data_IF_529880537244
#
_entry.id   IF_529880537244
#
_cell.length_a   1.000
_cell.length_b   1.000
_cell.length_c   1.000
_cell.angle_alpha   90.00
_cell.angle_beta   90.00
_cell.angle_gamma   90.00
#
_symmetry.space_group_name_H-M   'P 1'
#
loop_
_entity.id
_entity.type
_entity.pdbx_description
1 polymer ?
#
# COMPACT_ATOMS: atom_id res chain seq x y z
N UNK A 1 19.39 -31.47 9.96
CA UNK A 1 18.94 -30.37 9.13
C UNK A 1 17.75 -31.06 8.87
N UNK A 2 16.97 -29.90 9.38
CA UNK A 2 15.67 -29.80 9.45
C UNK A 2 15.32 -28.83 8.42
N UNK A 3 14.88 -29.52 7.31
CA UNK A 3 14.46 -28.56 6.24
C UNK A 3 13.81 -27.08 6.63
N UNK A 4 14.01 -25.79 6.14
CA UNK A 4 13.79 -24.53 6.08
C UNK A 4 12.20 -25.07 6.32
N UNK A 5 11.13 -24.48 7.44
CA UNK A 5 9.76 -24.57 6.78
C UNK A 5 9.37 -23.34 5.91
N UNK A 6 8.66 -23.78 5.17
CA UNK A 6 8.18 -23.38 3.82
C UNK A 6 7.41 -22.09 4.65
N UNK A 7 7.55 -20.69 4.63
CA UNK A 7 6.60 -19.92 5.14
C UNK A 7 4.98 -19.71 3.61
N UNK A 8 3.98 -20.40 5.07
CA UNK A 8 3.11 -20.22 4.18
C UNK A 8 2.70 -18.70 3.19
N UNK A 9 2.33 -18.97 1.76
CA UNK A 9 2.55 -17.56 1.13
C UNK A 9 0.85 -17.39 1.00
N UNK A 10 0.71 -16.29 0.43
CA UNK A 10 -0.83 -15.86 -0.06
C UNK A 10 -0.58 -15.08 -1.15
N UNK A 11 -1.79 -15.24 -2.58
CA UNK A 11 -1.86 -14.78 -3.34
C UNK A 11 -2.90 -13.79 -3.42
N UNK A 12 -3.49 -13.37 -2.15
CA UNK A 12 -4.41 -12.34 -1.71
C UNK A 12 -3.84 -11.90 -0.30
N UNK A 13 -3.74 -10.77 0.24
CA UNK A 13 -3.59 -10.30 1.40
C UNK A 13 -4.35 -8.32 0.98
N UNK A 14 -5.32 -8.71 2.04
CA UNK A 14 -6.31 -7.32 2.58
C UNK A 14 -5.93 -7.07 4.22
N UNK A 15 -5.28 -5.96 4.33
CA UNK A 15 -4.95 -5.11 5.38
C UNK A 15 -5.72 -3.93 6.09
N UNK A 16 -6.67 -4.02 6.43
CA UNK A 16 -7.97 -3.00 6.60
C UNK A 16 -7.43 -2.41 8.13
N UNK A 17 -7.32 -1.30 7.95
CA UNK A 17 -6.92 -0.35 9.33
C UNK A 17 -6.04 -0.95 10.07
N UNK A 18 -4.99 -1.42 9.95
CA UNK A 18 -3.73 -2.25 10.43
C UNK A 18 -2.91 -1.76 10.66
N UNK A 19 -2.60 -0.71 10.00
CA UNK A 19 -1.51 0.64 9.94
C UNK A 19 -1.99 1.74 11.40
N UNK A 20 -3.09 1.91 11.09
CA UNK A 20 -3.48 2.96 11.80
C UNK A 20 -3.15 3.35 13.39
N UNK A 21 -3.76 1.58 13.89
CA UNK A 21 -2.81 1.69 15.68
C UNK A 21 -2.06 1.62 15.97
N UNK A 22 -0.93 1.32 14.87
CA UNK A 22 0.41 0.91 15.51
C UNK A 22 0.81 3.04 15.51
N UNK A 23 1.60 3.42 16.48
CA UNK A 23 1.97 4.22 16.77
C UNK A 23 3.19 4.93 15.76
N UNK A 24 4.07 4.09 16.23
CA UNK A 24 5.71 4.36 15.63
C UNK A 24 6.10 4.19 14.31
N UNK A 25 6.55 4.27 13.64
CA UNK A 25 6.95 4.32 12.63
C UNK A 25 7.38 2.90 12.06
N UNK A 26 8.52 2.50 12.95
CA UNK A 26 9.08 1.16 12.65
C UNK A 26 8.51 0.28 12.78
N UNK A 27 7.17 -0.13 13.75
CA UNK A 27 6.17 -1.26 13.59
C UNK A 27 5.25 -0.81 12.57
N UNK A 28 5.02 0.23 12.07
CA UNK A 28 4.66 0.47 10.60
C UNK A 28 5.23 -0.09 9.30
N UNK A 29 6.58 0.04 9.61
CA UNK A 29 7.65 -0.60 8.74
C UNK A 29 7.89 -1.97 8.46
N UNK A 30 7.62 -2.36 9.68
CA UNK A 30 8.09 -4.27 10.24
C UNK A 30 6.72 -4.57 9.98
N UNK A 31 5.44 -4.62 9.80
CA UNK A 31 4.07 -5.19 9.85
C UNK A 31 4.10 -4.88 7.74
N UNK A 32 4.38 -3.54 7.26
CA UNK A 32 4.55 -3.72 6.00
C UNK A 32 5.03 -4.80 5.11
N UNK A 33 6.40 -4.96 5.75
CA UNK A 33 7.25 -5.79 5.40
C UNK A 33 6.93 -7.27 5.64
N UNK A 34 6.19 -7.70 6.69
CA UNK A 34 5.58 -8.83 7.16
C UNK A 34 4.67 -9.09 6.25
N UNK A 35 3.47 -8.32 5.93
CA UNK A 35 3.11 -8.58 4.75
C UNK A 35 3.28 -8.72 3.34
N UNK A 36 4.38 -8.15 3.07
CA UNK A 36 4.81 -8.38 1.74
C UNK A 36 5.36 -9.70 1.67
N UNK A 37 6.57 -9.94 2.76
CA UNK A 37 6.74 -11.40 2.92
C UNK A 37 6.34 -12.61 2.71
N UNK A 38 5.14 -12.28 2.99
CA UNK A 38 3.84 -13.13 2.87
C UNK A 38 3.22 -13.11 1.70
N UNK A 39 3.26 -12.40 1.09
CA UNK A 39 2.69 -12.74 -0.36
C UNK A 39 3.25 -13.45 -1.21
N UNK A 40 2.91 -13.84 -1.77
CA UNK A 40 3.37 -14.78 -3.38
C UNK A 40 3.92 -13.98 -4.25
N UNK A 41 5.01 -14.45 -4.66
CA UNK A 41 5.94 -13.76 -5.69
C UNK A 41 5.22 -14.01 -7.04
N UNK A 42 4.56 -14.67 -7.36
CA UNK A 42 3.77 -14.82 -8.51
C UNK A 42 2.50 -14.33 -8.83
N UNK A 43 2.80 -12.92 -8.58
CA UNK A 43 1.25 -12.20 -8.86
C UNK A 43 0.09 -12.04 -7.70
N UNK A 44 0.59 -12.15 -6.17
CA UNK A 44 0.59 -12.03 -5.11
C UNK A 44 0.02 -10.52 -5.22
N UNK A 45 -1.15 -10.17 -4.56
CA UNK A 45 -2.17 -9.03 -4.34
C UNK A 45 -2.07 -8.42 -3.22
N UNK A 46 -1.28 -7.23 -2.49
CA UNK A 46 -1.79 -6.93 -1.29
C UNK A 46 -2.66 -5.59 -1.48
N UNK A 47 -3.76 -5.55 -0.33
CA UNK A 47 -4.14 -4.25 -0.55
C UNK A 47 -4.20 -3.87 0.64
N UNK A 48 -4.16 -2.74 1.23
CA UNK A 48 -3.86 -1.71 2.18
C UNK A 48 -5.02 -0.58 2.14
N UNK A 49 -5.89 -0.29 3.91
CA UNK A 49 -7.04 0.02 3.46
C UNK A 49 -7.28 1.00 4.80
N UNK A 50 -6.53 2.33 4.96
CA UNK A 50 -6.74 3.04 6.09
C UNK A 50 -8.18 4.10 6.16
N UNK A 51 -8.27 4.92 7.41
CA UNK A 51 -9.48 5.60 7.18
C UNK A 51 -8.92 7.28 6.35
N UNK A 52 -9.93 7.74 5.40
CA UNK A 52 -9.46 8.99 4.90
C UNK A 52 -9.24 10.01 5.65
N UNK A 53 -8.38 10.46 6.27
CA UNK A 53 -8.16 11.14 6.92
C UNK A 53 -6.65 11.45 6.94
N UNK A 54 -6.09 12.16 7.25
CA UNK A 54 -4.52 13.02 6.57
C UNK A 54 -3.89 11.87 7.32
N UNK A 55 -3.91 11.17 8.95
CA UNK A 55 -2.84 10.30 9.68
C UNK A 55 -3.45 8.90 8.46
N UNK A 56 -4.17 8.74 7.93
CA UNK A 56 -4.23 7.37 7.52
C UNK A 56 -4.17 7.44 6.03
N UNK A 57 -3.90 8.87 5.17
CA UNK A 57 -3.41 9.03 4.06
C UNK A 57 -1.82 8.76 3.98
N UNK A 58 -1.17 9.74 5.49
CA UNK A 58 -0.15 9.69 5.39
C UNK A 58 0.92 7.90 5.81
N UNK A 59 -0.10 7.10 6.33
CA UNK A 59 0.42 5.34 6.66
C UNK A 59 0.10 4.79 5.11
N UNK A 60 0.02 5.12 4.59
CA UNK A 60 -0.56 4.49 3.17
C UNK A 60 0.52 4.80 2.16
N UNK A 61 0.75 6.00 2.15
CA UNK A 61 1.48 7.09 1.20
C UNK A 61 3.14 6.27 2.06
N UNK A 62 3.39 6.58 3.10
CA UNK A 62 4.51 5.64 3.86
C UNK A 62 4.65 4.62 3.52
N UNK A 63 3.53 3.63 3.14
CA UNK A 63 3.95 2.22 2.74
C UNK A 63 4.17 2.19 1.79
N UNK A 64 3.42 2.85 0.79
CA UNK A 64 3.92 2.81 -0.94
C UNK A 64 5.32 3.26 -1.17
N UNK A 65 5.97 4.86 -0.29
CA UNK A 65 7.47 4.79 -1.01
C UNK A 65 8.36 3.85 -0.01
N UNK A 66 8.14 2.95 0.78
CA UNK A 66 8.47 2.28 1.68
C UNK A 66 8.87 0.95 0.50
N UNK A 67 7.71 0.64 0.10
CA UNK A 67 8.17 -0.80 -1.01
C UNK A 67 8.81 -0.15 -2.31
N UNK A 68 8.13 0.64 -3.17
CA UNK A 68 8.79 1.42 -3.45
C UNK A 68 10.44 1.41 -3.52
N UNK A 69 10.61 2.31 -2.74
CA UNK A 69 12.48 1.92 -2.05
C UNK A 69 13.06 0.92 -1.58
N UNK A 70 12.77 -0.28 -1.59
CA UNK A 70 13.31 -1.10 -1.01
C UNK A 70 13.05 -2.41 -1.41
N UNK A 71 11.64 -2.70 -1.73
CA UNK A 71 11.19 -4.11 -2.28
C UNK A 71 10.94 -4.07 -3.57
N UNK A 72 11.00 -3.24 -4.55
CA UNK A 72 10.43 -3.18 -5.58
C UNK A 72 11.37 -2.70 -6.75
N UNK A 73 11.70 -3.48 -7.33
CA UNK A 73 12.36 -3.04 -8.18
C UNK A 73 12.06 -2.27 -9.56
N UNK A 74 12.78 -1.30 -10.37
CA UNK A 74 12.59 -0.59 -10.84
C UNK A 74 13.08 -1.16 -12.38
N UNK A 75 12.16 -0.74 -13.34
CA UNK A 75 12.55 -1.69 -14.76
C UNK A 75 13.44 -0.96 -15.63
N UNK A 76 14.74 -2.25 -16.14
CA UNK A 76 15.65 -1.14 -16.73
C UNK A 76 15.04 0.12 -17.88
N UNK A 77 15.77 0.77 -17.87
CA UNK A 77 15.14 1.68 -18.86
C UNK A 77 14.29 3.21 -18.20
N UNK A 78 13.84 3.07 -17.00
CA UNK A 78 12.87 3.92 -16.22
C UNK A 78 13.35 4.40 -15.56
N UNK A 79 13.76 5.51 -14.92
CA UNK A 79 14.56 6.57 -14.23
C UNK A 79 12.97 6.65 -13.01
N UNK A 80 12.94 6.47 -12.17
CA UNK A 80 11.90 7.03 -10.70
C UNK A 80 12.90 7.47 -9.79
N UNK A 81 12.55 8.68 -9.18
CA UNK A 81 12.48 9.01 -7.75
C UNK A 81 13.31 8.18 -7.07
N UNK A 82 13.22 6.99 -6.75
CA UNK A 82 13.80 5.59 -5.91
C UNK A 82 15.05 5.22 -6.36
N UNK A 83 15.06 5.52 -7.92
CA UNK A 83 16.08 4.99 -8.43
C UNK A 83 17.57 5.89 -8.51
N UNK A 84 17.62 6.65 -8.14
CA UNK A 84 18.45 7.63 -7.64
C UNK A 84 19.02 8.00 -6.16
N UNK A 85 17.83 7.21 -4.91
CA UNK A 85 18.24 6.78 -4.07
C UNK A 85 19.15 5.76 -3.74
N UNK A 86 20.28 5.92 -3.73
CA UNK A 86 21.49 5.31 -3.41
C UNK A 86 21.75 5.16 -2.25
N UNK A 87 21.00 4.04 -1.55
CA UNK A 87 20.94 4.09 -0.03
C UNK A 87 22.47 4.31 0.51
N UNK A 88 23.05 4.97 1.01
CA UNK A 88 23.99 5.17 1.92
C UNK A 88 24.15 3.82 2.80
N UNK A 89 25.07 3.09 2.03
CA UNK A 89 25.95 2.07 2.77
C UNK A 89 25.91 2.58 4.70
N UNK A 90 25.23 2.53 5.74
CA UNK A 90 24.98 2.24 6.96
C UNK A 90 25.06 0.97 7.07
N UNK A 91 26.03 0.10 7.55
CA UNK A 91 26.21 -1.27 7.92
C UNK A 91 24.94 -1.79 8.43
N UNK A 92 24.28 -2.69 7.92
CA UNK A 92 23.65 -3.82 8.71
C UNK A 92 22.43 -4.83 7.56
N UNK A 93 23.13 -6.01 7.22
CA UNK A 93 22.78 -7.32 7.29
C UNK A 93 20.91 -6.96 6.64
N UNK A 94 21.46 -7.67 5.84
CA UNK A 94 19.98 -8.24 4.83
C UNK A 94 19.05 -7.40 3.40
N UNK A 95 19.71 -7.22 2.28
CA UNK A 95 19.89 -7.39 1.44
C UNK A 95 18.79 -8.04 1.14
N UNK A 96 17.51 -7.78 1.18
CA UNK A 96 16.41 -8.28 0.72
C UNK A 96 15.85 -7.91 -1.12
N UNK A 97 16.41 -9.10 -1.56
CA UNK A 97 16.54 -9.10 -3.16
C UNK A 97 15.06 -8.09 -3.51
N UNK A 98 15.57 -7.44 -4.22
CA UNK A 98 14.17 -6.36 -5.25
C UNK A 98 13.44 -7.62 -5.97
N UNK A 99 12.00 -7.68 -5.61
CA UNK A 99 11.27 -8.32 -6.42
C UNK A 99 10.90 -7.48 -7.87
N UNK A 100 10.12 -8.17 -8.90
CA UNK A 100 9.21 -7.25 -9.81
C UNK A 100 8.01 -7.21 -9.07
N UNK A 101 7.37 -6.23 -9.48
CA UNK A 101 6.16 -5.62 -8.98
C UNK A 101 5.63 -4.51 -9.15
N UNK A 102 4.13 -3.96 -9.38
CA UNK A 102 3.63 -2.45 -9.84
C UNK A 102 2.79 -2.30 -8.33
N UNK A 103 2.57 -1.01 -8.58
CA UNK A 103 1.44 -0.35 -7.80
C UNK A 103 -0.11 -0.38 -8.77
N UNK A 104 -0.73 -1.40 -8.96
CA UNK A 104 -1.90 -1.77 -9.43
C UNK A 104 -2.40 -0.50 -9.16
N UNK A 105 -3.42 0.01 -8.20
CA UNK A 105 -4.32 1.30 -7.39
C UNK A 105 -4.02 2.11 -6.60
N UNK A 106 -4.07 3.31 -6.26
CA UNK A 106 -4.82 4.12 -7.55
C UNK A 106 -4.15 4.75 -8.50
N UNK A 107 -2.96 5.05 -8.36
CA UNK A 107 -2.01 5.50 -9.25
C UNK A 107 -0.75 4.90 -9.55
N UNK A 108 -0.57 4.17 -10.91
CA UNK A 108 0.14 3.04 -11.23
C UNK A 108 1.49 3.90 -11.64
N UNK A 109 2.16 4.81 -11.30
CA UNK A 109 3.22 5.23 -11.73
C UNK A 109 3.95 5.10 -10.04
N UNK A 110 5.51 5.15 -10.57
CA UNK A 110 6.04 4.71 -9.43
C UNK A 110 7.36 6.36 -8.53
N UNK A 111 6.72 7.06 -9.39
CA UNK A 111 7.12 8.10 -9.04
C UNK A 111 6.85 8.65 -7.35
N UNK A 112 6.95 9.77 -6.67
CA UNK A 112 6.81 10.22 -5.45
C UNK A 112 5.38 10.97 -5.61
N UNK A 113 4.70 10.18 -4.81
CA UNK A 113 3.55 11.02 -4.61
C UNK A 113 3.55 12.46 -4.17
N UNK A 114 2.78 13.21 -5.73
CA UNK A 114 2.49 14.78 -5.52
C UNK A 114 2.08 15.41 -4.14
N UNK A 115 1.15 14.54 -3.37
CA UNK A 115 0.42 14.85 -2.28
C UNK A 115 0.83 14.71 -0.88
N UNK A 116 2.20 13.71 -1.11
CA UNK A 116 3.06 13.20 -0.02
C UNK A 116 4.66 13.78 -0.03
N UNK A 117 4.37 14.98 -0.65
CA UNK A 117 6.15 16.07 -0.35
C UNK A 117 6.97 15.94 0.64
N UNK A 118 5.96 16.28 1.31
CA UNK A 118 6.56 16.01 3.28
C UNK A 118 6.07 14.80 3.66
N UNK A 119 6.85 14.20 3.88
CA UNK A 119 7.18 12.82 4.64
C UNK A 119 6.46 13.00 6.12
N UNK A 120 6.32 11.89 6.87
CA UNK A 120 6.18 11.60 7.85
C UNK A 120 4.41 11.89 8.30
N UNK A 121 3.93 11.89 9.17
CA UNK A 121 2.69 12.52 10.24
C UNK A 121 2.75 13.81 10.43
N UNK A 122 1.74 15.07 9.79
CA UNK A 122 1.83 16.05 9.96
C UNK A 122 0.71 16.35 10.39
N UNK A 123 0.85 17.32 11.60
CA UNK A 123 -0.18 18.20 12.14
C UNK A 123 -1.17 19.47 11.01
N UNK A 124 -2.63 19.03 10.17
CA UNK A 124 -3.27 19.78 9.21
C UNK A 124 -2.55 19.94 8.37
N UNK A 125 -2.50 18.48 7.72
CA UNK A 125 -2.03 18.60 6.54
C UNK A 125 -3.88 18.40 5.47
N UNK A 126 -4.07 19.37 4.78
CA UNK A 126 -4.97 19.60 4.07
C UNK A 126 -5.60 18.50 2.71
N UNK A 127 -4.15 18.48 2.10
CA UNK A 127 -3.68 17.80 0.98
C UNK A 127 -3.77 16.38 0.81
N UNK A 128 -5.26 15.37 0.88
CA UNK A 128 -4.89 13.83 1.04
C UNK A 128 -5.36 13.23 -0.12
N UNK A 129 -4.98 11.99 -0.50
CA UNK A 129 -5.79 11.45 -0.97
C UNK A 129 -6.69 10.42 -0.59
N UNK A 130 -7.86 10.53 -0.70
CA UNK A 130 -8.83 9.53 -0.41
C UNK A 130 -10.19 9.62 -1.22
N UNK A 131 -10.83 8.32 -0.93
CA UNK A 131 -12.00 8.09 -1.52
C UNK A 131 -13.00 7.88 -1.02
N UNK A 132 -14.51 7.95 -1.33
CA UNK A 132 -15.54 7.79 -0.45
C UNK A 132 -16.31 7.09 -1.48
N UNK A 133 -16.57 5.75 0.02
CA UNK A 133 -17.83 4.86 -0.82
C UNK A 133 -19.02 4.75 0.25
N UNK A 134 -20.02 5.30 -0.47
CA UNK A 134 -21.49 5.05 0.19
C UNK A 134 -21.63 3.64 0.40
N UNK A 135 -22.75 3.19 1.55
CA UNK A 135 -22.98 1.93 2.01
C UNK A 135 -24.14 2.32 2.79
N UNK A 136 -25.17 1.16 2.36
CA UNK A 136 -26.57 1.67 3.06
C UNK A 136 -26.57 0.55 4.31
N UNK A 137 -27.18 0.90 5.15
CA UNK A 137 -27.34 0.44 6.65
C UNK A 137 -28.57 0.01 6.78
N UNK A 138 -28.26 -1.64 7.31
CA UNK A 138 -29.75 -1.91 7.66
C UNK A 138 -29.90 -1.50 8.07
N UNK A 139 -31.27 -2.34 8.58
CA UNK A 139 -32.35 -1.18 9.41
C UNK A 139 -32.16 -1.52 10.96
N UNK A 140 -31.21 -2.62 11.26
CA UNK A 140 -30.89 -2.75 12.96
C UNK A 140 -30.22 -1.60 13.22
N UNK A 141 -28.87 -1.25 12.46
CA UNK A 141 -28.32 -0.27 12.23
C UNK A 141 -29.16 1.18 12.46
N UNK A 142 -30.03 1.74 11.34
CA UNK A 142 -29.90 2.64 11.54
C UNK A 142 -31.62 3.03 12.89
N UNK A 143 -31.92 2.20 13.52
CA UNK A 143 -32.28 2.22 14.75
C UNK A 143 -31.58 2.50 16.10
N UNK A 144 -29.90 1.49 16.23
CA UNK A 144 -29.23 2.35 17.02
C UNK A 144 -28.63 3.70 17.17
N UNK A 145 -28.23 3.70 15.80
CA UNK A 145 -27.92 5.51 15.38
C UNK A 145 -29.10 6.25 15.37
N UNK A 146 -30.44 5.99 15.41
CA UNK A 146 -31.29 6.73 15.81
C UNK A 146 -31.83 7.59 14.52
N UNK A 147 -30.82 6.96 13.05
CA UNK A 147 -31.13 7.68 11.63
C UNK A 147 -32.41 7.45 11.27
N UNK A 148 -33.46 7.97 11.33
CA UNK A 148 -34.79 8.06 10.84
C UNK A 148 -34.84 8.19 9.06
N UNK A 149 -34.43 9.19 8.92
CA UNK A 149 -34.40 10.03 7.17
C UNK A 149 -33.47 9.66 6.71
N UNK A 150 -32.28 8.78 7.03
CA UNK A 150 -31.09 8.43 6.42
C UNK A 150 -30.78 7.15 6.13
N UNK A 151 -31.04 6.29 5.38
CA UNK A 151 -30.74 4.96 4.83
C UNK A 151 -29.11 4.33 4.54
N UNK A 152 -28.67 5.41 4.13
CA UNK A 152 -27.04 5.18 3.42
C UNK A 152 -26.42 6.48 4.77
N UNK A 153 -24.77 6.16 4.56
CA UNK A 153 -23.54 6.70 4.95
C UNK A 153 -22.77 6.76 3.85
N UNK A 154 -21.40 7.82 4.29
CA UNK A 154 -20.46 7.50 3.09
C UNK A 154 -19.12 7.53 4.01
N UNK A 155 -18.27 6.32 3.67
CA UNK A 155 -17.25 6.39 4.32
C UNK A 155 -16.14 6.92 3.72
N UNK A 156 -15.12 7.33 4.14
CA UNK A 156 -13.55 8.14 3.55
C UNK A 156 -12.69 7.09 3.61
N UNK A 157 -12.15 6.48 2.87
CA UNK A 157 -10.96 5.61 3.19
C UNK A 157 -9.63 5.96 2.13
N UNK A 158 -8.34 6.11 2.57
CA UNK A 158 -7.30 5.81 1.29
C UNK A 158 -6.90 4.53 1.26
N UNK A 159 -6.68 4.51 0.49
CA UNK A 159 -5.87 2.76 0.16
C UNK A 159 -4.71 2.50 -0.86
N UNK A 160 -4.55 1.36 -0.78
CA UNK A 160 -3.20 1.24 -2.07
C UNK A 160 -3.45 -0.64 -2.60
N UNK A 161 -3.31 -0.76 -3.90
CA UNK A 161 -3.38 -1.89 -4.07
C UNK A 161 -2.02 -1.93 -5.04
N UNK A 162 -0.95 -3.63 -5.15
CA UNK A 162 0.29 -3.23 -5.31
C UNK A 162 0.11 -5.32 -5.36
N UNK A 163 0.63 -5.07 -6.73
CA UNK A 163 0.70 -6.79 -7.07
C UNK A 163 2.76 -6.92 -7.25
N UNK A 164 2.92 -8.24 -6.30
CA UNK A 164 3.97 -9.02 -6.25
C UNK A 164 3.94 -9.94 -7.73
N UNK A 165 5.59 -9.86 -8.38
CA UNK A 165 6.18 -10.74 -9.67
C UNK A 165 5.74 -9.53 -11.00
N UNK A 166 5.23 -10.10 -12.08
CA UNK A 166 5.30 -9.03 -13.05
C UNK A 166 4.92 -7.64 -13.34
N UNK A 167 5.93 -7.08 -13.43
CA UNK A 167 5.51 -5.55 -14.08
C UNK A 167 4.43 -5.26 -15.06
N UNK A 168 3.02 -5.85 -15.26
CA UNK A 168 2.50 -5.89 -16.49
C UNK A 168 2.32 -4.29 -17.07
N UNK A 169 2.94 -3.17 -16.61
CA UNK A 169 3.24 -1.49 -17.47
C UNK A 169 4.55 -2.13 -18.57
N UNK A 170 5.12 -2.75 -18.59
CA UNK A 170 6.52 -3.34 -19.12
C UNK A 170 5.81 -3.97 -20.39
N UNK A 171 4.21 -4.44 -20.63
CA UNK A 171 3.97 -5.47 -21.66
C UNK A 171 3.24 -4.54 -22.47
N UNK A 172 3.56 -4.90 -23.75
CA UNK A 172 3.31 -4.76 -24.84
C UNK A 172 2.06 -5.22 -25.43
N UNK A 173 0.84 -4.72 -24.65
CA UNK A 173 -0.31 -4.97 -25.16
C UNK A 173 -0.76 -5.26 -26.55
N UNK A 174 -0.82 -6.31 -27.49
CA UNK A 174 -1.17 -7.12 -28.61
C UNK A 174 -2.59 -5.52 -28.51
N UNK A 175 -2.23 -5.02 -29.97
CA UNK A 175 -3.48 -4.15 -29.90
C UNK A 175 -4.48 -5.50 -31.09
N UNK A 176 -5.65 -5.22 -30.70
CA UNK A 176 -6.51 -6.35 -31.36
C UNK A 176 -6.85 -5.27 -32.21
N UNK A 177 -6.60 -5.83 -33.85
CA UNK A 177 -6.93 -5.48 -34.91
C UNK A 177 -8.30 -5.78 -35.40
#
# INVERSE_FOLDING_TARGET
DRPAQQRKQFDLIIASHSLFPLKEEWERKQHVQNLWSLLSGDGGVLIMIEKGIPRGFETIAAARDMLLERYISVPEGQETHYSSVRVSQSTESSHAQKSTGMIVAPCTNHDRCPMYRTTGISKGRKDICSFQQRYIRPPFLQRILGAKDRNHDDVDFSYISIMKGDDLRTRSFATFD
#
